data_IF_805781280356
#
_entry.id   IF_805781280356
#
_cell.length_a   1.000
_cell.length_b   1.000
_cell.length_c   1.000
_cell.angle_alpha   90.00
_cell.angle_beta   90.00
_cell.angle_gamma   90.00
#
_symmetry.space_group_name_H-M   'P 1'
#
loop_
_entity.id
_entity.type
_entity.pdbx_description
1 polymer ?
#
# COMPACT_ATOMS: atom_id res chain seq x y z
N UNK A 1 -63.75 -0.08 -7.03
CA UNK A 1 -63.25 1.78 -6.88
C UNK A 1 -62.62 1.49 -8.20
N UNK A 2 -62.62 2.61 -8.88
CA UNK A 2 -61.66 2.62 -10.52
C UNK A 2 -60.40 3.10 -9.92
N UNK A 3 -59.16 2.36 -10.64
CA UNK A 3 -58.03 2.70 -10.04
C UNK A 3 -57.51 4.52 -10.53
N UNK A 4 -56.91 4.64 -9.25
CA UNK A 4 -56.52 6.73 -9.82
C UNK A 4 -55.90 6.60 -11.41
N UNK A 5 -56.57 7.70 -11.93
CA UNK A 5 -55.55 7.73 -13.26
C UNK A 5 -54.61 8.67 -13.13
N UNK A 6 -53.45 7.74 -13.00
CA UNK A 6 -51.98 8.68 -13.00
C UNK A 6 -51.83 8.73 -14.90
N UNK A 7 -51.52 10.24 -14.91
CA UNK A 7 -50.96 11.03 -15.66
C UNK A 7 -49.76 10.13 -15.99
N UNK A 8 -49.15 9.95 -16.79
CA UNK A 8 -48.04 9.08 -17.10
C UNK A 8 -46.53 9.94 -17.81
N UNK A 9 -47.53 11.43 -18.84
CA UNK A 9 -46.47 12.36 -19.22
C UNK A 9 -45.73 12.86 -18.47
N UNK A 10 -47.06 13.49 -17.32
CA UNK A 10 -46.52 14.55 -16.16
C UNK A 10 -45.53 13.84 -15.58
N UNK A 11 -45.25 12.41 -14.80
CA UNK A 11 -44.45 11.72 -14.16
C UNK A 11 -43.34 11.30 -14.76
N UNK A 12 -43.57 11.53 -16.17
CA UNK A 12 -42.28 11.32 -17.08
C UNK A 12 -41.43 12.47 -17.31
N UNK A 13 -42.17 13.78 -17.64
CA UNK A 13 -41.62 14.66 -17.54
C UNK A 13 -40.77 15.23 -15.98
N UNK A 14 -40.95 14.64 -15.11
CA UNK A 14 -40.39 14.91 -13.62
C UNK A 14 -39.17 14.18 -13.58
N UNK A 15 -39.51 12.68 -13.97
CA UNK A 15 -38.53 11.67 -13.67
C UNK A 15 -37.07 11.97 -15.06
N UNK A 16 -37.45 12.10 -15.74
CA UNK A 16 -36.12 12.65 -16.75
C UNK A 16 -34.68 13.16 -16.52
N UNK A 17 -35.17 14.61 -15.65
CA UNK A 17 -34.11 14.93 -15.03
C UNK A 17 -33.50 13.84 -14.09
N UNK A 18 -33.52 13.59 -13.21
CA UNK A 18 -33.10 12.50 -11.93
C UNK A 18 -32.60 11.12 -12.97
N UNK A 19 -32.97 10.90 -14.31
CA UNK A 19 -32.72 9.62 -14.94
C UNK A 19 -31.67 9.95 -15.90
N UNK A 20 -31.46 10.96 -16.35
CA UNK A 20 -30.39 11.63 -16.90
C UNK A 20 -28.80 11.83 -16.41
N UNK A 21 -29.34 12.14 -15.19
CA UNK A 21 -28.18 12.47 -14.18
C UNK A 21 -27.55 11.33 -13.88
N UNK A 22 -28.30 9.95 -13.39
CA UNK A 22 -27.79 8.62 -13.44
C UNK A 22 -27.16 8.01 -14.39
N UNK A 23 -27.97 8.21 -15.70
CA UNK A 23 -27.35 7.90 -16.70
C UNK A 23 -26.14 8.31 -17.06
N UNK A 24 -25.76 9.55 -17.29
CA UNK A 24 -24.17 10.38 -16.99
C UNK A 24 -23.52 9.99 -16.07
N UNK A 25 -23.71 9.66 -14.99
CA UNK A 25 -22.91 9.32 -13.80
C UNK A 25 -22.42 7.67 -14.21
N UNK A 26 -22.97 6.84 -14.41
CA UNK A 26 -22.58 5.68 -14.80
C UNK A 26 -21.91 5.77 -16.52
N UNK A 27 -22.14 6.45 -16.85
CA UNK A 27 -21.31 6.88 -18.33
C UNK A 27 -20.07 7.19 -17.70
N UNK A 28 -20.02 8.20 -17.01
CA UNK A 28 -18.19 8.83 -16.16
C UNK A 28 -17.94 7.75 -15.60
N UNK A 29 -18.43 7.17 -14.50
CA UNK A 29 -17.66 6.15 -14.02
C UNK A 29 -16.90 4.52 -14.97
N UNK A 30 -17.96 4.21 -15.86
CA UNK A 30 -17.68 3.38 -16.80
C UNK A 30 -16.15 4.08 -17.33
N UNK A 31 -16.10 5.41 -18.19
CA UNK A 31 -15.10 6.05 -18.84
C UNK A 31 -13.71 6.01 -17.59
N UNK A 32 -13.72 5.96 -16.34
CA UNK A 32 -12.88 6.12 -15.31
C UNK A 32 -12.23 4.34 -15.56
N UNK A 33 -13.13 3.84 -15.41
CA UNK A 33 -12.51 2.47 -14.89
C UNK A 33 -12.04 1.71 -16.15
N UNK A 34 -12.65 1.94 -17.82
CA UNK A 34 -11.39 1.61 -18.50
C UNK A 34 -10.59 2.08 -18.46
N UNK A 35 -10.30 4.00 -18.75
CA UNK A 35 -9.19 4.08 -18.43
C UNK A 35 -8.22 3.88 -17.38
N UNK A 36 -8.43 3.45 -16.35
CA UNK A 36 -7.90 2.93 -15.40
C UNK A 36 -7.45 1.50 -15.18
N UNK A 37 -8.15 0.54 -16.16
CA UNK A 37 -7.60 -1.02 -16.76
C UNK A 37 -6.44 -0.27 -17.99
N UNK A 38 -6.46 0.58 -18.40
CA UNK A 38 -5.32 0.79 -19.48
C UNK A 38 -4.08 1.60 -19.07
N UNK A 39 -4.26 2.39 -17.84
CA UNK A 39 -3.57 2.81 -17.04
C UNK A 39 -2.19 1.60 -16.28
N UNK A 40 -3.46 0.61 -15.63
CA UNK A 40 -2.80 -0.32 -14.98
C UNK A 40 -2.26 -1.75 -16.12
N UNK A 41 -2.63 -1.88 -17.07
CA UNK A 41 -2.74 -3.05 -17.78
C UNK A 41 -1.59 -2.61 -18.87
N UNK A 42 -0.90 -1.12 -19.02
CA UNK A 42 0.10 -0.45 -19.76
C UNK A 42 1.66 -0.81 -19.50
N UNK A 43 2.57 -2.19 -19.41
CA UNK A 43 3.58 -2.34 -18.45
C UNK A 43 4.47 -1.28 -19.09
N UNK A 44 5.14 -0.33 -17.90
CA UNK A 44 5.88 0.51 -17.46
C UNK A 44 6.95 -0.21 -18.40
N UNK A 45 8.02 0.65 -19.20
CA UNK A 45 9.12 0.06 -19.65
C UNK A 45 10.31 0.33 -18.55
N UNK A 46 10.49 -0.26 -17.52
CA UNK A 46 11.22 0.01 -16.78
C UNK A 46 12.77 -0.26 -16.96
N UNK A 47 13.32 1.52 -17.50
CA UNK A 47 14.33 1.90 -17.48
C UNK A 47 15.40 0.95 -16.79
N UNK A 48 16.49 0.01 -16.84
CA UNK A 48 17.48 -0.48 -15.88
C UNK A 48 18.11 0.25 -15.20
N UNK A 49 18.28 0.35 -13.96
CA UNK A 49 18.77 1.55 -13.04
C UNK A 49 20.81 1.21 -13.85
N UNK A 50 21.09 2.54 -14.19
CA UNK A 50 22.80 2.64 -14.33
C UNK A 50 23.20 1.44 -13.16
N UNK A 51 23.53 0.82 -13.90
CA UNK A 51 24.37 -0.31 -12.60
C UNK A 51 25.93 -0.28 -13.11
N UNK A 52 26.38 1.04 -11.90
CA UNK A 52 27.49 0.71 -11.54
C UNK A 52 28.22 -0.69 -11.65
N UNK A 53 29.48 -0.89 -12.21
CA UNK A 53 30.11 -1.80 -11.88
C UNK A 53 30.24 -2.08 -10.73
N UNK A 54 29.85 -3.83 -10.07
CA UNK A 54 30.83 -4.06 -8.94
C UNK A 54 32.40 -3.75 -9.01
N UNK A 55 33.04 -3.72 -7.34
CA UNK A 55 34.31 -3.57 -7.50
C UNK A 55 34.62 -4.82 -7.96
N UNK A 56 35.96 -5.50 -8.53
CA UNK A 56 36.15 -6.51 -8.52
C UNK A 56 36.74 -6.87 -7.55
N UNK A 57 36.94 -8.14 -6.54
CA UNK A 57 37.29 -8.30 -5.12
C UNK A 57 39.13 -8.41 -5.54
N UNK A 58 39.50 -9.01 -6.19
CA UNK A 58 40.67 -9.68 -6.73
C UNK A 58 41.02 -7.72 -6.75
N UNK A 59 40.92 -6.80 -6.43
CA UNK A 59 41.31 -5.17 -6.29
C UNK A 59 41.38 -4.98 -5.06
N UNK A 60 40.38 -5.34 -4.26
CA UNK A 60 40.05 -5.14 -2.93
C UNK A 60 40.85 -5.35 -1.61
N UNK A 61 41.21 -6.82 -2.01
CA UNK A 61 42.04 -7.59 -0.81
C UNK A 61 43.40 -7.59 -1.47
N UNK A 62 44.35 -7.23 -0.68
CA UNK A 62 45.59 -7.52 -0.87
C UNK A 62 45.58 -9.07 -1.26
N UNK A 63 46.41 -9.09 -2.19
CA UNK A 63 46.75 -10.68 -2.32
C UNK A 63 47.72 -11.63 -0.99
N UNK A 64 47.06 -12.05 -0.02
CA UNK A 64 47.17 -12.94 0.88
C UNK A 64 47.00 -12.70 2.01
N UNK A 65 45.30 -12.64 2.00
CA UNK A 65 44.23 -12.78 2.93
C UNK A 65 44.37 -14.55 2.91
N UNK A 66 44.33 -15.00 3.28
CA UNK A 66 44.64 -16.56 3.52
C UNK A 66 43.28 -16.51 4.13
N UNK A 67 41.68 -17.31 3.70
CA UNK A 67 40.98 -17.40 4.64
C UNK A 67 40.83 -18.80 4.95
N UNK A 68 41.24 -18.44 6.26
CA UNK A 68 41.71 -19.24 7.68
C UNK A 68 40.13 -19.95 7.61
N UNK A 69 39.80 -21.53 7.29
CA UNK A 69 39.00 -22.26 7.58
C UNK A 69 38.06 -21.76 8.97
N UNK A 70 36.98 -21.21 8.79
CA UNK A 70 36.06 -21.27 9.64
C UNK A 70 35.83 -22.42 10.59
N UNK A 71 36.49 -22.83 11.41
CA UNK A 71 35.81 -23.82 12.39
C UNK A 71 34.92 -23.72 13.19
N UNK A 72 33.85 -24.20 12.46
CA UNK A 72 32.48 -24.48 13.20
C UNK A 72 32.11 -25.02 14.77
N UNK A 73 32.92 -25.23 15.09
CA UNK A 73 33.76 -25.67 16.66
C UNK A 73 33.88 -24.66 17.33
N UNK A 74 34.81 -23.88 16.86
CA UNK A 74 35.24 -22.36 18.13
C UNK A 74 34.17 -21.85 19.32
N UNK A 75 34.13 -21.79 20.09
CA UNK A 75 33.21 -21.11 20.72
C UNK A 75 33.06 -19.45 20.38
N UNK A 76 32.00 -18.85 20.41
CA UNK A 76 31.84 -17.66 19.93
C UNK A 76 32.26 -17.24 21.52
N UNK A 77 32.71 -16.31 21.27
CA UNK A 77 33.63 -15.31 22.50
C UNK A 77 32.48 -14.14 21.72
N UNK A 78 31.55 -14.39 22.41
CA UNK A 78 30.37 -12.75 22.30
C UNK A 78 30.99 -11.69 23.19
N UNK A 79 31.92 -10.45 22.95
CA UNK A 79 32.47 -9.33 23.81
C UNK A 79 31.26 -9.17 25.08
N UNK A 80 31.37 -9.03 25.82
CA UNK A 80 30.24 -8.54 26.57
C UNK A 80 30.02 -7.07 26.06
N UNK A 81 28.56 -7.04 25.83
CA UNK A 81 27.78 -5.89 25.39
C UNK A 81 28.10 -4.45 25.77
N UNK A 82 28.28 -3.89 24.91
CA UNK A 82 28.00 -1.94 25.28
C UNK A 82 27.06 -1.87 24.56
N UNK A 83 26.79 -1.62 26.56
CA UNK A 83 25.32 -0.87 26.23
C UNK A 83 24.75 0.37 25.38
N UNK A 84 23.99 0.73 24.39
CA UNK A 84 23.77 1.67 23.65
C UNK A 84 22.91 2.26 24.04
N UNK A 85 22.53 3.55 24.23
CA UNK A 85 21.56 4.57 24.89
C UNK A 85 20.44 4.26 24.51
N UNK A 86 19.74 4.56 25.62
CA UNK A 86 18.56 3.94 25.44
C UNK A 86 17.02 4.20 24.91
N UNK A 87 16.78 3.93 23.99
CA UNK A 87 15.70 3.85 23.22
C UNK A 87 13.87 4.01 23.71
N UNK A 88 13.59 5.04 23.66
CA UNK A 88 12.25 5.54 24.39
C UNK A 88 11.43 4.49 23.69
N UNK A 89 10.88 3.37 24.40
CA UNK A 89 9.49 2.70 24.00
C UNK A 89 8.11 3.29 23.94
N UNK A 90 7.96 4.17 23.21
CA UNK A 90 6.88 4.99 22.95
C UNK A 90 5.57 4.07 21.73
N UNK A 91 5.47 3.29 22.42
CA UNK A 91 4.14 2.32 21.46
C UNK A 91 3.02 2.58 22.15
N UNK A 92 2.20 3.42 21.19
CA UNK A 92 0.61 3.89 21.56
C UNK A 92 0.28 2.48 20.30
N UNK A 93 -0.78 1.37 21.10
CA UNK A 93 -2.56 1.18 20.61
C UNK A 93 -2.24 -0.25 21.11
N UNK A 94 -3.38 -0.36 22.34
CA UNK A 94 -4.35 -1.56 22.20
C UNK A 94 -5.49 -0.86 22.63
N UNK A 95 -6.67 -0.67 21.82
CA UNK A 95 -7.98 -0.37 21.99
C UNK A 95 -8.73 -1.86 22.39
N UNK A 96 -8.99 -1.87 23.61
CA UNK A 96 -10.11 -2.72 24.27
C UNK A 96 -11.03 -1.39 25.62
N UNK A 97 -12.15 -1.46 25.40
CA UNK A 97 -12.93 -0.84 26.81
C UNK A 97 -13.68 0.21 26.66
N UNK A 98 -14.74 0.40 25.43
CA UNK A 98 -16.00 1.61 26.23
C UNK A 98 -16.41 0.50 27.38
N UNK A 99 -16.48 1.27 28.28
CA UNK A 99 -17.53 1.75 29.35
C UNK A 99 -17.32 2.33 30.63
N UNK A 100 -18.11 3.32 30.74
CA UNK A 100 -18.58 3.86 32.06
C UNK A 100 -17.80 5.53 32.78
N UNK A 101 -18.70 6.14 31.72
CA UNK A 101 -18.66 7.25 32.72
C UNK A 101 -19.57 6.88 33.90
N UNK A 102 -20.17 7.46 35.00
CA UNK A 102 -20.09 9.11 35.07
C UNK A 102 -19.38 9.85 36.46
N UNK A 103 -19.72 11.21 36.51
CA UNK A 103 -19.31 12.17 37.42
C UNK A 103 -19.14 11.88 38.83
N UNK A 104 -18.48 12.33 39.12
CA UNK A 104 -18.03 13.41 40.24
C UNK A 104 -17.00 13.90 39.98
#
# INVERSE_FOLDING_TARGET
MSAPQTDLEKQEKRHYGPLIGIAAGVLLALVLLVSMIFYVATPEEVSEPDRVPSPDINQVLPEGVETDEIDPQAPITVAPESEGPATTRGGGRDGDIIDALPDE
#
